data_IF_707705921036
#
_entry.id   IF_707705921036
#
_cell.length_a   1.000
_cell.length_b   1.000
_cell.length_c   1.000
_cell.angle_alpha   90.00
_cell.angle_beta   90.00
_cell.angle_gamma   90.00
#
_symmetry.space_group_name_H-M   'P 1'
#
loop_
_entity.id
_entity.type
_entity.pdbx_description
1 polymer ?
#
# COMPACT_ATOMS: atom_id res chain seq x y z
N UNK A 1 6.24 20.53 18.34
CA UNK A 1 5.05 20.68 17.29
C UNK A 1 5.31 21.33 15.92
N UNK A 2 6.08 22.19 15.58
CA UNK A 2 6.19 22.63 14.48
C UNK A 2 7.20 21.31 13.48
N UNK A 3 7.88 20.70 13.79
CA UNK A 3 8.76 19.21 13.64
C UNK A 3 7.53 18.36 12.96
N UNK A 4 6.40 17.83 13.66
CA UNK A 4 5.58 17.10 13.05
C UNK A 4 4.62 17.92 11.99
N UNK A 5 4.78 18.66 12.14
CA UNK A 5 3.60 19.53 10.78
C UNK A 5 4.29 19.41 9.47
N UNK A 6 5.58 20.12 9.70
CA UNK A 6 6.55 20.41 8.45
C UNK A 6 6.79 18.58 8.17
N UNK A 7 7.18 17.59 8.84
CA UNK A 7 7.30 16.02 8.20
C UNK A 7 6.01 15.92 7.72
N UNK A 8 4.70 16.16 8.23
CA UNK A 8 3.33 15.81 7.61
C UNK A 8 3.70 16.49 6.54
N UNK A 9 3.54 17.42 6.22
CA UNK A 9 3.66 18.38 4.92
C UNK A 9 4.60 17.73 3.75
N UNK A 10 5.45 17.20 4.23
CA UNK A 10 6.62 16.68 3.22
C UNK A 10 6.44 15.31 3.19
N UNK A 11 5.98 14.36 3.89
CA UNK A 11 5.34 13.18 3.72
C UNK A 11 3.90 13.04 2.64
N UNK A 12 3.19 14.35 2.70
CA UNK A 12 2.31 14.45 1.42
C UNK A 12 2.80 14.75 0.48
N UNK A 13 3.69 15.78 0.08
CA UNK A 13 4.45 16.23 -1.28
C UNK A 13 4.68 15.12 -1.75
N UNK A 14 5.98 14.39 -0.97
CA UNK A 14 6.46 13.19 -1.71
C UNK A 14 5.68 11.96 -1.49
N UNK A 15 4.75 11.59 -0.75
CA UNK A 15 3.92 10.89 -1.48
C UNK A 15 2.95 11.05 -2.61
N UNK A 16 2.35 12.49 -3.17
CA UNK A 16 2.18 12.70 -4.19
C UNK A 16 2.29 12.58 -5.55
N UNK A 17 3.74 13.26 -5.35
CA UNK A 17 5.01 13.25 -6.35
C UNK A 17 5.27 11.62 -6.70
N UNK A 18 5.44 11.27 -6.02
CA UNK A 18 5.30 9.27 -6.27
C UNK A 18 4.29 8.73 -6.75
N UNK A 19 3.29 9.07 -6.75
CA UNK A 19 1.88 8.81 -7.08
C UNK A 19 1.51 9.48 -8.37
N UNK A 20 2.03 10.34 -8.98
CA UNK A 20 1.83 10.99 -9.91
C UNK A 20 3.07 10.04 -11.21
N UNK A 21 4.23 10.29 -10.81
CA UNK A 21 4.97 9.60 -11.44
C UNK A 21 5.14 8.31 -11.85
N UNK A 22 4.45 7.22 -10.70
CA UNK A 22 4.58 5.35 -10.83
C UNK A 22 2.99 5.45 -11.06
N UNK A 23 2.14 6.59 -11.89
CA UNK A 23 0.47 6.36 -11.70
C UNK A 23 0.64 4.97 -12.73
N UNK A 24 1.37 5.20 -14.24
CA UNK A 24 1.30 4.26 -14.87
C UNK A 24 1.11 2.81 -14.22
N UNK A 25 2.74 2.53 -13.68
CA UNK A 25 3.04 1.28 -12.92
C UNK A 25 1.77 0.99 -12.00
N UNK A 26 1.12 1.45 -11.33
CA UNK A 26 0.35 1.55 -10.12
C UNK A 26 -0.90 1.14 -10.94
N UNK A 27 -1.49 1.33 -12.13
CA UNK A 27 -2.70 1.08 -13.58
C UNK A 27 -2.06 -0.21 -13.63
N UNK A 28 -0.62 -0.86 -14.62
CA UNK A 28 -0.71 -1.84 -15.32
C UNK A 28 0.00 -2.67 -14.17
N UNK A 29 0.44 -2.90 -12.80
CA UNK A 29 0.57 -3.79 -12.26
C UNK A 29 -0.87 -4.75 -11.55
N UNK A 30 -1.87 -4.37 -11.41
CA UNK A 30 -2.91 -4.70 -11.51
C UNK A 30 -3.46 -5.37 -12.22
N UNK A 31 -3.72 -5.19 -13.44
CA UNK A 31 -3.51 -5.38 -14.67
C UNK A 31 -3.03 -7.25 -15.07
N UNK A 32 -1.22 -7.08 -14.57
CA UNK A 32 -0.35 -8.32 -14.58
C UNK A 32 -0.76 -8.92 -13.77
N UNK A 33 -1.52 -8.87 -12.45
CA UNK A 33 -1.40 -9.45 -11.30
C UNK A 33 -2.77 -10.56 -11.46
N UNK A 34 -3.83 -9.48 -12.37
CA UNK A 34 -4.98 -10.36 -12.95
C UNK A 34 -4.69 -11.47 -13.98
N UNK A 35 -3.72 -11.17 -14.62
CA UNK A 35 -3.30 -12.32 -15.83
C UNK A 35 -2.40 -13.63 -15.53
N UNK A 36 -1.43 -13.11 -14.33
CA UNK A 36 -1.03 -14.37 -13.64
C UNK A 36 -1.55 -15.03 -12.72
N UNK A 37 -2.78 -14.98 -12.49
CA UNK A 37 -2.99 -15.68 -10.85
C UNK A 37 -4.68 -14.87 -11.06
N UNK A 38 -5.96 -16.44 -10.30
CA UNK A 38 -7.46 -15.59 -10.08
C UNK A 38 -6.98 -14.48 -8.98
N UNK A 39 -7.91 -13.70 -8.43
CA UNK A 39 -8.16 -13.28 -7.28
C UNK A 39 -8.34 -11.56 -7.28
N UNK A 40 -7.90 -11.44 -5.84
CA UNK A 40 -8.14 -9.97 -5.38
C UNK A 40 -6.38 -9.29 -5.71
N UNK A 41 -6.20 -7.83 -6.65
CA UNK A 41 -4.78 -7.61 -6.75
C UNK A 41 -4.32 -7.10 -5.55
N UNK A 42 -4.89 -6.73 -4.43
CA UNK A 42 -3.89 -6.04 -2.98
C UNK A 42 -3.86 -7.99 -2.58
N UNK A 43 -2.88 -7.63 -1.67
CA UNK A 43 -2.82 -8.94 -0.81
C UNK A 43 -3.51 -8.87 0.28
N UNK A 44 -4.12 -10.03 1.22
CA UNK A 44 -4.59 -10.12 2.25
C UNK A 44 -3.35 -9.78 3.55
N UNK A 45 -3.18 -8.39 3.87
CA UNK A 45 -2.34 -8.14 4.95
C UNK A 45 -3.34 -7.89 6.44
N UNK A 46 -2.98 -8.11 7.42
CA UNK A 46 -3.53 -7.61 8.97
C UNK A 46 -3.17 -6.21 9.06
N UNK A 47 -4.38 -5.45 9.81
CA UNK A 47 -3.97 -4.07 10.80
C UNK A 47 -2.44 -4.25 10.95
N UNK A 48 -2.06 -3.12 11.03
CA UNK A 48 -0.91 -2.51 11.58
C UNK A 48 -1.03 -1.47 12.81
N UNK A 49 -0.28 -1.52 13.62
CA UNK A 49 -0.42 -0.42 14.19
C UNK A 49 0.83 0.83 13.96
N UNK A 50 -0.05 2.01 13.98
CA UNK A 50 0.38 3.44 13.37
C UNK A 50 0.52 4.31 14.60
N UNK A 51 0.75 5.48 14.46
CA UNK A 51 0.97 6.33 15.13
C UNK A 51 -0.10 6.64 16.24
N UNK A 52 0.41 6.66 17.50
CA UNK A 52 -0.86 6.68 18.71
C UNK A 52 -1.49 5.30 19.08
N UNK A 53 -1.12 4.31 18.51
CA UNK A 53 -1.60 3.17 18.67
C UNK A 53 -3.00 2.83 17.59
N UNK A 54 -3.04 3.66 17.03
CA UNK A 54 -4.07 3.60 16.13
C UNK A 54 -3.86 2.54 15.38
N UNK A 55 -4.97 1.25 14.98
CA UNK A 55 -4.95 0.53 13.55
C UNK A 55 -5.03 0.88 12.36
N UNK A 56 -4.62 0.60 11.52
CA UNK A 56 -4.20 1.49 10.15
C UNK A 56 -4.23 -0.30 9.15
N UNK A 57 -4.90 0.40 7.93
CA UNK A 57 -4.81 -0.56 6.57
C UNK A 57 -3.28 -0.44 5.86
N UNK A 58 -2.71 -1.42 5.22
CA UNK A 58 -1.68 -1.13 4.65
C UNK A 58 -2.01 -1.81 3.47
N UNK A 59 -2.15 -1.14 2.52
CA UNK A 59 -2.37 -1.80 0.87
C UNK A 59 -0.67 -2.09 0.12
N UNK A 60 -0.66 -3.58 -0.49
CA UNK A 60 0.57 -4.39 -1.22
C UNK A 60 -0.17 -4.55 -2.10
N UNK A 61 0.42 -4.38 -3.75
CA UNK A 61 0.31 -5.60 -4.70
C UNK A 61 0.50 -7.42 -4.24
N UNK A 62 -0.49 -8.05 -4.70
CA UNK A 62 -0.29 -9.25 -4.16
C UNK A 62 1.22 -10.01 -4.81
N UNK A 63 1.60 -10.84 -4.38
CA UNK A 63 2.84 -11.43 -4.76
C UNK A 63 3.45 -13.12 -4.45
N UNK A 64 2.09 -13.20 -3.89
CA UNK A 64 1.96 -14.45 -3.11
C UNK A 64 0.27 -15.13 -3.06
N UNK A 65 0.43 -16.59 -2.62
CA UNK A 65 -1.06 -17.23 -2.92
C UNK A 65 -1.73 -16.47 -1.83
N UNK A 66 -3.40 -16.73 -2.69
CA UNK A 66 -4.73 -16.00 -1.88
C UNK A 66 -4.23 -16.19 -0.33
N UNK A 67 -4.81 -15.51 0.85
CA UNK A 67 -5.19 -16.02 2.11
C UNK A 67 -3.28 -16.51 2.61
N UNK A 68 -2.35 -15.83 2.32
CA UNK A 68 -0.87 -16.30 2.06
C UNK A 68 -0.43 -15.47 4.05
N UNK A 69 -1.37 -14.72 4.70
CA UNK A 69 -0.94 -14.10 5.67
C UNK A 69 -2.18 -15.09 6.73
N UNK A 70 -2.89 -15.72 6.07
CA UNK A 70 -3.90 -16.44 7.61
C UNK A 70 -3.56 -18.48 7.27
N UNK A 71 -2.71 -18.54 6.41
CA UNK A 71 -2.12 -20.19 6.59
C UNK A 71 -1.11 -19.90 7.59
N UNK A 72 -0.14 -18.75 7.68
CA UNK A 72 1.13 -18.66 8.79
C UNK A 72 0.48 -18.53 10.16
#
# INVERSE_FOLDING_TARGET
MLYGTAKRLLDLIVAIVILVVFSPFFLIIPILIKFDSPGPVFADIPMRVGKGRKLFRMYKFRSMIINAHKLL
#
